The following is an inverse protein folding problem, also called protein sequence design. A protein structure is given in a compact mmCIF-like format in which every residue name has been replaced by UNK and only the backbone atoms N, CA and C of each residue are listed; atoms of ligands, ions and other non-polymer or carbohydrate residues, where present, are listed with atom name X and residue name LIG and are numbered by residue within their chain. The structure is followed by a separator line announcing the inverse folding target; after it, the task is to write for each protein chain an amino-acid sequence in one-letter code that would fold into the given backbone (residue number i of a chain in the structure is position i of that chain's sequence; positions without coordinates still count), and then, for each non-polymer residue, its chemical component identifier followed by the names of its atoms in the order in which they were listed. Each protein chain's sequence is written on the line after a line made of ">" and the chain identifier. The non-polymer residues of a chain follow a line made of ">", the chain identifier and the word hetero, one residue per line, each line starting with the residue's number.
data_IF_693445525296
#
_entry.id   IF_693445525296
#
_cell.length_a   1.000
_cell.length_b   1.000
_cell.length_c   1.000
_cell.angle_alpha   90.00
_cell.angle_beta   90.00
_cell.angle_gamma   90.00
#
_symmetry.space_group_name_H-M   'P 1'
#
loop_
_entity.id
_entity.type
_entity.pdbx_description
1 polymer ?
#
# COMPACT_ATOMS: atom_id res chain seq x y z
N UNK A 1 5.93 9.27 -9.32
CA UNK A 1 5.81 9.84 -7.98
C UNK A 1 6.14 9.54 -7.01
N UNK A 2 7.12 10.15 -6.38
CA UNK A 2 7.83 9.08 -5.09
C UNK A 2 7.02 8.65 -4.09
N UNK A 3 5.42 8.92 -3.78
CA UNK A 3 4.46 8.39 -2.75
C UNK A 3 4.05 7.16 -3.68
N UNK A 4 3.89 6.87 -4.75
CA UNK A 4 3.30 5.54 -5.35
C UNK A 4 4.48 4.72 -5.77
N UNK A 5 5.73 5.08 -5.39
CA UNK A 5 7.12 4.14 -5.88
C UNK A 5 7.44 3.91 -4.58
N UNK A 6 7.56 4.49 -3.69
CA UNK A 6 7.99 4.29 -2.36
C UNK A 6 7.07 3.65 -1.10
N UNK A 7 5.94 4.51 -1.27
CA UNK A 7 4.49 4.09 -0.13
C UNK A 7 4.06 3.02 -0.22
N UNK A 8 3.87 2.81 -2.21
CA UNK A 8 2.48 1.90 -2.76
C UNK A 8 1.16 2.20 -2.62
N UNK A 9 0.99 3.83 -2.85
CA UNK A 9 0.17 4.25 -2.99
C UNK A 9 -0.36 5.03 -3.92
N UNK A 10 -1.42 4.87 -4.96
CA UNK A 10 -1.49 5.24 -5.86
C UNK A 10 -3.46 6.04 -5.27
N UNK A 11 -2.69 7.17 -5.46
CA UNK A 11 -4.11 8.10 -5.82
C UNK A 11 -4.75 9.07 -6.50
N UNK A 12 -4.17 8.46 -7.67
CA UNK A 12 -4.94 8.99 -8.83
C UNK A 12 -6.09 9.54 -9.53
N UNK A 13 -6.94 7.94 -8.45
CA UNK A 13 -8.40 8.18 -8.35
C UNK A 13 -9.25 8.58 -7.41
N UNK A 14 -7.86 9.57 -6.62
CA UNK A 14 -9.02 10.17 -5.43
C UNK A 14 -10.22 11.35 -6.05
N UNK A 15 -10.36 11.77 -7.25
CA UNK A 15 -11.35 12.28 -7.51
C UNK A 15 -12.89 11.39 -7.32
N UNK A 16 -12.80 10.29 -7.82
CA UNK A 16 -13.74 9.33 -7.35
C UNK A 16 -13.93 8.58 -6.17
N UNK A 17 -13.07 9.04 -4.89
CA UNK A 17 -12.77 8.13 -3.56
C UNK A 17 -12.39 7.07 -3.43
N UNK A 18 -11.76 6.78 -4.92
CA UNK A 18 -10.37 5.57 -4.86
C UNK A 18 -8.83 5.23 -4.65
N UNK A 19 -9.01 4.56 -4.21
CA UNK A 19 -7.51 4.45 -3.75
C UNK A 19 -6.93 3.04 -4.18
N UNK A 20 -5.68 2.77 -5.14
CA UNK A 20 -5.03 1.47 -5.29
C UNK A 20 -4.06 1.33 -4.01
N UNK A 21 -3.66 0.29 -3.21
CA UNK A 21 -2.71 -0.14 -2.50
C UNK A 21 -2.35 -1.15 -3.05
N UNK A 22 -0.46 -0.76 -3.38
CA UNK A 22 0.46 -1.84 -4.17
C UNK A 22 1.46 -1.69 -3.87
N UNK A 23 2.06 -1.94 -2.38
CA UNK A 23 3.41 -1.82 -1.72
C UNK A 23 4.53 -2.18 -2.67
N UNK A 24 5.31 -1.72 -3.03
CA UNK A 24 6.58 -2.22 -3.62
C UNK A 24 7.54 -1.77 -2.55
N UNK A 25 8.40 -3.35 -2.44
CA UNK A 25 9.40 -3.28 -1.33
C UNK A 25 11.09 -3.13 -2.51
N UNK A 26 10.98 -1.81 -2.88
CA UNK A 26 12.64 -1.24 -3.51
C UNK A 26 13.91 -2.62 -3.09
N UNK A 27 14.85 -3.25 -3.75
CA UNK A 27 15.83 -3.48 -3.08
C UNK A 27 16.45 -2.11 -2.55
N UNK A 28 17.18 -2.90 -1.51
CA UNK A 28 17.82 -1.73 -0.70
C UNK A 28 17.08 -1.42 0.35
N UNK A 29 15.26 -1.02 0.44
CA UNK A 29 14.74 -0.44 1.28
C UNK A 29 14.00 -1.49 1.86
N UNK A 30 14.55 -1.59 3.21
CA UNK A 30 13.87 -2.39 4.09
C UNK A 30 12.79 -1.88 4.87
N UNK A 31 12.46 -0.90 5.18
CA UNK A 31 10.94 -0.09 5.13
C UNK A 31 10.85 1.43 4.36
N UNK A 32 9.68 1.69 4.43
CA UNK A 32 9.24 2.83 3.95
C UNK A 32 7.49 3.29 5.65
N UNK A 33 7.75 4.55 5.81
CA UNK A 33 6.61 4.98 5.74
C UNK A 33 6.12 6.05 5.38
N UNK A 34 4.93 6.47 5.58
CA UNK A 34 4.49 7.87 4.86
C UNK A 34 3.19 8.08 4.92
N UNK A 35 3.13 9.81 4.95
CA UNK A 35 1.52 10.06 4.89
C UNK A 35 1.20 11.03 3.63
N UNK A 36 -0.15 10.63 3.15
CA UNK A 36 -0.37 11.38 2.28
C UNK A 36 -1.50 12.11 2.21
N UNK A 37 -1.48 13.63 2.27
CA UNK A 37 -2.95 14.29 2.56
C UNK A 37 -4.03 14.17 1.50
N UNK A 38 -4.65 14.19 1.82
CA UNK A 38 -5.63 14.19 0.95
C UNK A 38 -7.49 15.35 1.05
N UNK A 39 -7.95 16.09 0.57
CA UNK A 39 -9.35 16.49 0.60
C UNK A 39 -10.44 15.94 1.57
N UNK A 40 -10.08 14.35 1.77
CA UNK A 40 -10.91 13.46 2.57
C UNK A 40 -10.15 13.03 3.96
N UNK A 41 -8.86 13.51 4.30
CA UNK A 41 -8.05 13.56 5.17
C UNK A 41 -6.82 12.71 4.89
N UNK A 42 -6.17 12.43 6.35
CA UNK A 42 -4.89 11.47 5.78
C UNK A 42 -4.87 10.50 5.41
N UNK A 43 -4.03 9.91 4.75
CA UNK A 43 -3.83 8.46 3.88
C UNK A 43 -2.41 8.10 5.07
N UNK A 44 -2.47 7.13 5.76
CA UNK A 44 -0.87 6.60 6.32
C UNK A 44 -0.85 5.85 6.22
N UNK A 45 0.40 5.09 5.58
CA UNK A 45 1.25 3.98 4.96
C UNK A 45 2.20 3.61 5.91
N UNK A 46 2.51 2.35 6.00
CA UNK A 46 3.86 1.96 6.31
C UNK A 46 3.81 0.20 6.06
N UNK A 47 5.10 0.05 5.54
CA UNK A 47 5.34 -1.55 5.50
C UNK A 47 6.82 -1.69 5.81
N UNK A 48 6.96 -2.60 6.10
CA UNK A 48 8.89 -3.45 5.98
C UNK A 48 8.91 -4.77 5.96
N UNK A 49 10.37 -4.97 5.91
CA UNK A 49 10.43 -6.31 5.24
C UNK A 49 10.73 -7.39 7.20
N UNK A 50 10.04 -8.58 7.00
CA UNK A 50 9.70 -9.55 7.99
C UNK A 50 11.39 -10.05 7.72
N UNK A 51 12.03 -10.84 9.01
CA UNK A 51 12.64 -11.39 8.99
C UNK A 51 12.46 -13.26 7.79
N UNK A 52 11.39 -13.29 7.90
CA UNK A 52 11.11 -14.57 7.08
C UNK A 52 10.88 -14.22 5.36
N UNK A 53 11.47 -12.57 4.99
CA UNK A 53 11.67 -12.69 3.76
C UNK A 53 10.16 -11.65 3.19
N UNK A 54 8.70 -11.72 4.11
CA UNK A 54 7.60 -11.33 3.60
C UNK A 54 7.59 -9.88 3.77
N UNK A 55 6.84 -9.22 3.42
CA UNK A 55 6.24 -7.56 3.62
C UNK A 55 5.30 -7.42 4.48
N UNK A 56 5.09 -6.81 5.36
CA UNK A 56 4.17 -6.42 6.40
C UNK A 56 3.86 -4.85 5.93
N UNK A 57 2.49 -5.12 5.63
CA UNK A 57 1.66 -3.52 5.36
C UNK A 57 0.48 -3.59 6.15
N UNK A 58 0.76 -2.12 6.50
CA UNK A 58 -0.55 -1.48 7.04
C UNK A 58 -1.04 0.09 6.19
N UNK A 59 -1.93 -0.26 6.02
CA UNK A 59 -2.83 1.43 5.62
C UNK A 59 -3.78 1.65 6.63
N UNK A 60 -3.95 3.05 7.03
CA UNK A 60 -5.35 3.53 7.72
C UNK A 60 -5.79 4.81 6.68
N UNK A 61 -7.31 4.83 5.88
CA UNK A 61 -7.26 5.55 5.03
C UNK A 61 -9.07 6.23 6.00
N UNK A 62 -9.38 7.44 5.83
CA UNK A 62 -10.23 8.17 5.87
C UNK A 62 -11.86 7.14 5.11
N UNK A 63 -12.86 6.54 6.16
CA UNK A 63 -13.89 6.53 6.11
C UNK A 63 -14.76 6.81 4.70
N UNK A 64 -15.18 6.10 3.92
CA UNK A 64 -15.95 6.45 2.60
C UNK A 64 -14.58 6.74 1.26
N UNK A 65 -13.57 6.07 1.56
CA UNK A 65 -12.31 6.05 0.73
C UNK A 65 -13.11 4.33 0.22
N UNK A 66 -12.91 4.39 -0.86
CA UNK A 66 -12.97 3.01 -1.25
C UNK A 66 -11.27 2.54 -2.26
N UNK A 67 -11.08 1.23 -1.56
CA UNK A 67 -9.43 0.72 -1.98
C UNK A 67 -9.78 -0.53 -2.96
N UNK A 68 -8.48 -0.83 -3.38
CA UNK A 68 -8.01 -2.15 -3.56
C UNK A 68 -6.69 -2.82 -3.04
N UNK A 69 -6.67 -3.65 -2.91
CA UNK A 69 -5.68 -4.23 -2.64
C UNK A 69 -5.36 -5.84 -3.52
N UNK A 70 -5.16 -5.86 -4.79
CA UNK A 70 -4.69 -6.68 -5.47
C UNK A 70 -3.29 -7.51 -5.07
N UNK A 71 -2.56 -6.85 -5.02
CA UNK A 71 -1.12 -7.72 -4.21
C UNK A 71 -0.86 -8.30 -3.09
N UNK A 72 -2.09 -7.64 -1.70
CA UNK A 72 -2.08 -7.91 -0.69
C UNK A 72 -2.73 -9.34 -0.40
N UNK A 73 -2.14 -10.75 -0.23
CA UNK A 73 -2.27 -12.21 -0.09
C UNK A 73 -3.47 -12.29 1.17
N UNK A 74 -3.46 -11.71 2.17
CA UNK A 74 -4.27 -11.87 3.58
C UNK A 74 -4.22 -10.31 3.95
N UNK A 75 -5.00 -9.46 3.59
CA UNK A 75 -5.80 -8.10 4.18
C UNK A 75 -6.66 -8.51 4.99
N UNK A 76 -6.49 -8.01 6.11
CA UNK A 76 -7.32 -8.11 7.19
C UNK A 76 -7.42 -6.78 7.30
N UNK A 77 -9.13 -6.37 7.44
CA UNK A 77 -9.85 -4.96 7.56
C UNK A 77 -10.40 -4.61 8.67
N UNK A 78 -9.63 -3.76 9.41
CA UNK A 78 -10.62 -2.81 10.54
C UNK A 78 -10.89 -2.04 10.45
N UNK A 79 -12.44 -1.70 10.77
CA UNK A 79 -12.64 0.35 10.95
C UNK A 79 -12.37 0.51 13.04
N UNK A 80 -11.37 1.46 12.70
CA UNK A 80 -11.63 2.42 14.12
C UNK A 80 -12.24 3.98 13.87
N UNK A 81 -13.09 4.25 14.48
CA UNK A 81 -13.79 5.55 14.92
C UNK A 81 -14.19 5.86 13.10
N UNK A 82 -13.77 7.16 12.69
CA UNK A 82 -13.39 7.79 11.46
C UNK A 82 -12.41 7.06 10.28
N UNK A 83 -11.92 5.78 10.54
CA UNK A 83 -10.47 5.81 9.89
C UNK A 83 -10.96 3.89 9.46
N UNK A 84 -10.40 3.38 8.45
CA UNK A 84 -10.24 2.01 7.87
C UNK A 84 -8.75 1.72 7.93
N UNK A 85 -8.74 0.44 8.93
CA UNK A 85 -6.77 -0.22 8.91
C UNK A 85 -7.48 -1.11 7.84
N UNK A 86 -6.37 -1.15 7.16
CA UNK A 86 -6.07 -2.42 6.39
C UNK A 86 -4.75 -2.67 6.41
N UNK A 87 -4.39 -4.08 7.09
CA UNK A 87 -2.94 -4.89 7.07
C UNK A 87 -3.19 -6.14 6.68
N UNK A 88 -1.76 -6.48 5.92
CA UNK A 88 -1.22 -7.67 5.78
C UNK A 88 -0.46 -8.13 5.60
N UNK A 89 -0.17 -9.48 4.46
CA UNK A 89 1.50 -9.63 4.18
C UNK A 89 1.56 -9.73 2.06
N UNK A 90 2.51 -9.29 1.56
CA UNK A 90 2.78 -9.63 0.78
C UNK A 90 3.84 -10.42 0.47
N UNK A 91 3.94 -11.57 -0.39
CA UNK A 91 5.12 -12.14 -0.68
C UNK A 91 6.39 -11.44 -1.20
N UNK A 92 7.52 -11.50 -0.97
CA UNK A 92 8.70 -10.55 -1.24
C UNK A 92 9.00 -10.89 -2.90
N UNK A 93 8.59 -10.18 -4.09
CA UNK A 93 8.06 -10.25 -5.03
C UNK A 93 9.41 -9.34 -5.79
N UNK A 94 10.35 -10.56 -6.10
CA UNK A 94 11.46 -9.91 -6.60
C UNK A 94 11.10 -8.79 -8.02
N UNK A 95 12.09 -7.57 -7.82
CA UNK A 95 11.78 -6.27 -8.30
C UNK A 95 11.83 -7.03 -9.98
N UNK A 96 12.49 -7.85 -10.61
CA UNK A 96 12.64 -8.78 -11.97
C UNK A 96 11.45 -9.09 -12.16
N UNK A 97 10.15 -9.58 -11.64
CA UNK A 97 9.09 -10.22 -12.01
C UNK A 97 7.84 -9.04 -12.70
N UNK A 98 7.84 -7.77 -12.22
CA UNK A 98 7.31 -6.74 -12.52
C UNK A 98 7.24 -6.31 -14.56
N UNK A 99 7.97 -6.97 -15.13
CA UNK A 99 8.58 -5.64 -16.24
C UNK A 99 8.67 -7.08 -17.35
N UNK A 100 8.50 -8.27 -17.30
CA UNK A 100 8.17 -9.29 -18.46
C UNK A 100 7.18 -9.20 -19.09
N UNK A 101 6.14 -8.57 -19.68
CA UNK A 101 5.52 -8.50 -21.05
C UNK A 101 6.49 -8.78 -21.74
N UNK A 102 6.06 -10.46 -22.11
CA UNK A 102 6.32 -11.37 -22.94
C UNK A 102 6.20 -10.37 -24.70
N UNK A 103 6.81 -9.86 -25.87
CA UNK A 103 6.67 -9.77 -26.91
C UNK A 103 5.65 -10.91 -27.75
#
# INVERSE_FOLDING_TARGET
>A
MLSKELLGIDVSHMGENRVVLQPFAAQGIDWAEGVVPTKRGEIRVRWGRQSNGEISYQAELPKGIFWSAASVASATVSENGDSVRITGTLPAMNAEAAWTTTV
#
